data_IF_848185098144
#
_entry.id   IF_848185098144
#
_cell.length_a   1.000
_cell.length_b   1.000
_cell.length_c   1.000
_cell.angle_alpha   90.00
_cell.angle_beta   90.00
_cell.angle_gamma   90.00
#
_symmetry.space_group_name_H-M   'P 1'
#
loop_
_entity.id
_entity.type
_entity.pdbx_description
1 polymer ?
#
# COMPACT_ATOMS: atom_id res chain seq x y z
N UNK A 1 2.27 -50.84 3.51
CA UNK A 1 3.29 -49.56 3.72
C UNK A 1 3.15 -48.68 2.48
N UNK A 2 3.43 -48.83 1.46
CA UNK A 2 3.31 -47.90 0.29
C UNK A 2 2.47 -47.33 -0.45
N UNK A 3 1.28 -48.27 -0.22
CA UNK A 3 -0.23 -47.50 -0.29
C UNK A 3 -0.61 -46.70 0.34
N UNK A 4 -0.43 -46.59 1.91
CA UNK A 4 -0.77 -45.45 2.37
C UNK A 4 0.53 -44.40 2.23
N UNK A 5 1.67 -44.52 2.19
CA UNK A 5 2.63 -43.82 1.54
C UNK A 5 1.80 -42.76 0.31
N UNK A 6 1.50 -43.83 -0.96
CA UNK A 6 0.76 -42.97 -2.06
C UNK A 6 -0.29 -42.22 -1.32
N UNK A 7 -1.04 -42.53 -0.68
CA UNK A 7 -2.80 -41.66 -0.25
C UNK A 7 -1.77 -40.60 0.49
N UNK A 8 -0.72 -41.05 1.40
CA UNK A 8 -0.23 -39.65 2.50
C UNK A 8 0.43 -38.46 1.54
N UNK A 9 1.15 -38.55 0.33
CA UNK A 9 1.27 -37.85 -0.51
C UNK A 9 0.36 -36.83 -1.04
N UNK A 10 -0.70 -37.59 -1.65
CA UNK A 10 -2.01 -37.24 -2.91
C UNK A 10 -2.61 -36.01 -1.65
N UNK A 11 -2.67 -36.61 -0.21
CA UNK A 11 -3.71 -35.93 0.55
C UNK A 11 -3.13 -34.65 1.01
N UNK A 12 -1.96 -34.53 1.47
CA UNK A 12 -0.99 -33.55 1.41
C UNK A 12 -0.99 -32.82 0.56
N UNK A 13 -0.41 -33.07 -0.73
CA UNK A 13 -0.66 -32.31 -2.45
C UNK A 13 -1.15 -31.56 -2.28
N UNK A 14 -3.05 -32.20 -2.03
CA UNK A 14 -4.30 -31.63 -2.24
C UNK A 14 -4.30 -30.50 -1.43
N UNK A 15 -3.91 -30.82 -0.39
CA UNK A 15 -4.29 -29.49 1.24
C UNK A 15 -2.95 -28.49 0.28
N UNK A 16 -2.24 -28.49 -0.15
CA UNK A 16 -1.11 -27.82 0.04
C UNK A 16 -1.41 -26.79 -1.25
N UNK A 17 -2.18 -27.23 -2.18
CA UNK A 17 -2.71 -27.02 -3.30
C UNK A 17 -4.00 -26.07 -2.92
N UNK A 18 -4.78 -26.39 -1.94
CA UNK A 18 -5.89 -25.83 -1.33
C UNK A 18 -5.70 -24.70 -0.62
N UNK A 19 -4.97 -24.42 0.24
CA UNK A 19 -4.26 -23.44 1.39
C UNK A 19 -3.32 -22.82 -0.23
N UNK A 20 -3.34 -22.87 -1.01
CA UNK A 20 -2.30 -21.73 -1.87
C UNK A 20 -3.16 -21.08 -2.56
N UNK A 21 -4.18 -21.56 -2.86
CA UNK A 21 -5.47 -21.75 -3.57
C UNK A 21 -6.65 -20.19 -2.96
N UNK A 22 -6.46 -20.53 -1.20
CA UNK A 22 -7.14 -20.01 -0.38
C UNK A 22 -6.00 -18.56 -0.69
N UNK A 23 -4.77 -18.42 -0.38
CA UNK A 23 -4.24 -17.24 0.13
C UNK A 23 -4.24 -16.85 -1.02
N UNK A 24 -4.14 -16.92 -2.17
CA UNK A 24 -4.18 -16.43 -3.72
C UNK A 24 -5.41 -15.41 -3.52
N UNK A 25 -6.68 -16.07 -3.42
CA UNK A 25 -8.07 -15.58 -3.36
C UNK A 25 -8.01 -14.29 -2.79
N UNK A 26 -6.99 -14.65 -0.95
CA UNK A 26 -7.36 -13.81 -0.08
C UNK A 26 -6.47 -12.28 -0.70
N UNK A 27 -5.41 -12.74 -1.52
CA UNK A 27 -4.24 -11.34 -2.23
C UNK A 27 -5.29 -10.95 -2.83
N UNK A 28 -6.31 -11.73 -3.86
CA UNK A 28 -6.85 -10.74 -5.23
C UNK A 28 -7.78 -9.91 -4.42
N UNK A 29 -8.58 -10.61 -3.26
CA UNK A 29 -9.92 -9.79 -2.87
C UNK A 29 -9.56 -8.30 -3.14
N UNK A 30 -8.34 -7.81 -2.06
CA UNK A 30 -7.96 -6.98 -2.11
C UNK A 30 -8.16 -5.91 -3.45
N UNK A 31 -7.98 -6.33 -4.46
CA UNK A 31 -8.30 -5.18 -5.57
C UNK A 31 -9.60 -4.79 -6.11
N UNK A 32 -10.45 -5.63 -5.67
CA UNK A 32 -12.27 -5.33 -5.47
C UNK A 32 -12.75 -5.10 -4.23
N UNK A 33 -11.83 -4.75 -3.38
CA UNK A 33 -11.89 -3.97 -1.69
C UNK A 33 -12.14 -2.56 -2.20
N UNK A 34 -13.89 -1.97 -2.12
CA UNK A 34 -13.99 -0.37 -2.22
C UNK A 34 -13.25 0.27 -0.92
N UNK A 35 -12.63 1.62 -1.30
CA UNK A 35 -12.53 2.22 -0.19
C UNK A 35 -13.11 2.23 1.10
N UNK A 36 -12.30 2.38 2.40
CA UNK A 36 -12.53 2.22 3.32
C UNK A 36 -13.46 3.67 3.69
N UNK A 37 -15.21 3.27 3.97
CA UNK A 37 -15.98 4.10 4.38
C UNK A 37 -15.33 5.15 5.53
N UNK A 38 -14.58 5.93 5.56
CA UNK A 38 -13.99 7.00 6.55
C UNK A 38 -15.12 7.73 6.80
N UNK A 39 -16.14 7.06 7.93
CA UNK A 39 -17.04 7.86 8.59
C UNK A 39 -16.53 8.85 9.25
N UNK A 40 -17.62 10.28 9.74
CA UNK A 40 -17.20 11.58 10.18
C UNK A 40 -16.77 11.03 11.63
N UNK A 41 -17.37 9.95 12.22
CA UNK A 41 -16.30 9.57 13.70
C UNK A 41 -14.97 9.55 13.40
N UNK A 42 -14.43 8.68 12.06
CA UNK A 42 -12.97 8.48 12.45
C UNK A 42 -12.39 10.19 12.24
N UNK A 43 -11.37 10.26 13.56
CA UNK A 43 -11.03 11.59 13.35
C UNK A 43 -9.58 11.18 12.35
N UNK A 44 -9.42 11.30 10.94
CA UNK A 44 -8.44 10.96 10.24
C UNK A 44 -7.45 12.56 11.00
N UNK A 45 -6.26 11.43 11.45
CA UNK A 45 -4.96 12.25 11.66
C UNK A 45 -4.33 12.44 10.44
N UNK A 46 -4.08 11.99 9.28
CA UNK A 46 -3.10 11.85 8.67
C UNK A 46 -3.20 11.18 7.28
N UNK A 47 -2.78 11.64 5.96
CA UNK A 47 -3.21 11.03 4.96
C UNK A 47 -1.34 10.46 4.67
N UNK A 48 -0.81 9.20 4.28
CA UNK A 48 0.34 8.81 3.15
C UNK A 48 -0.18 7.98 2.29
N UNK A 49 0.75 9.15 1.55
CA UNK A 49 1.01 8.18 0.02
C UNK A 49 2.27 7.68 -0.34
N UNK A 50 2.24 6.84 -1.00
CA UNK A 50 3.28 5.74 -1.64
C UNK A 50 3.36 6.19 -3.03
N UNK A 51 4.74 7.14 -3.52
CA UNK A 51 4.84 7.48 -4.85
C UNK A 51 5.06 5.73 -5.69
N UNK A 52 5.48 6.51 -6.98
CA UNK A 52 5.93 5.64 -8.02
C UNK A 52 4.79 4.33 -9.10
N UNK A 53 3.47 5.34 -9.07
CA UNK A 53 2.61 4.87 -9.62
C UNK A 53 1.20 6.39 -9.84
N UNK A 54 0.81 5.81 -10.86
CA UNK A 54 0.01 7.49 -11.21
C UNK A 54 -1.29 7.79 -10.70
N UNK A 55 -1.40 9.20 -10.60
CA UNK A 55 -2.77 9.75 -9.81
C UNK A 55 -2.77 9.76 -8.48
N UNK A 56 -1.74 9.11 -7.95
CA UNK A 56 -2.12 8.46 -6.20
C UNK A 56 -1.39 10.28 -5.24
N UNK A 57 -0.42 10.99 -6.01
CA UNK A 57 -0.13 12.02 -5.32
C UNK A 57 -1.56 13.23 -5.20
N UNK A 58 -2.13 13.55 -6.81
CA UNK A 58 -3.16 14.05 -6.60
C UNK A 58 -4.68 13.60 -6.16
N UNK A 59 -4.59 12.57 -6.13
CA UNK A 59 -5.43 11.67 -5.26
C UNK A 59 -5.46 12.39 -3.86
N UNK A 60 -4.30 12.31 -3.06
CA UNK A 60 -3.63 12.72 -1.71
C UNK A 60 -4.28 13.83 -1.30
N UNK A 61 -3.89 14.64 -2.33
CA UNK A 61 -4.22 16.39 -2.20
C UNK A 61 -5.57 16.79 -2.55
N UNK A 62 -6.46 15.42 -2.82
CA UNK A 62 -7.71 16.11 -3.36
C UNK A 62 -8.39 15.45 -2.04
N UNK A 63 -7.98 14.61 -1.27
CA UNK A 63 -8.42 13.98 -0.07
C UNK A 63 -7.78 15.44 0.98
N UNK A 64 -6.94 15.54 0.83
CA UNK A 64 -6.62 16.44 2.01
C UNK A 64 -7.11 18.08 1.65
N UNK A 65 -7.28 18.77 0.53
CA UNK A 65 -8.22 20.06 0.41
C UNK A 65 -9.49 19.32 0.70
N UNK A 66 -10.44 18.14 0.28
CA UNK A 66 -11.50 18.03 0.87
C UNK A 66 -11.85 18.21 2.95
N UNK A 67 -10.33 18.63 3.51
CA UNK A 67 -10.91 18.04 4.79
C UNK A 67 -10.64 16.99 5.40
N UNK A 68 -10.39 15.94 4.70
CA UNK A 68 -10.51 14.74 5.28
C UNK A 68 -9.65 14.52 6.06
N UNK A 69 -8.56 15.05 6.01
CA UNK A 69 -7.00 14.74 6.78
C UNK A 69 -6.54 16.60 7.69
N UNK A 70 -5.63 16.38 8.14
CA UNK A 70 -4.79 17.63 8.09
C UNK A 70 -3.64 18.19 7.68
N UNK A 71 -2.75 17.07 7.20
CA UNK A 71 -2.19 16.98 7.02
C UNK A 71 -1.71 15.46 5.90
N UNK A 72 -0.65 15.89 5.06
CA UNK A 72 -0.38 14.53 3.91
C UNK A 72 1.18 14.25 4.20
N UNK A 73 1.64 12.72 4.40
CA UNK A 73 3.05 12.74 4.34
C UNK A 73 2.81 12.04 2.56
N UNK A 74 4.05 12.55 1.55
CA UNK A 74 4.43 11.90 0.26
C UNK A 74 5.70 11.23 1.16
N UNK A 75 5.65 9.93 0.65
CA UNK A 75 6.51 9.04 0.46
C UNK A 75 7.60 8.06 -0.48
N UNK A 76 8.87 8.32 -0.72
CA UNK A 76 9.38 8.08 -1.89
C UNK A 76 9.25 8.92 -2.94
N UNK A 77 9.43 10.53 -2.68
CA UNK A 77 9.85 11.57 -3.73
C UNK A 77 11.01 11.48 -4.41
N UNK A 78 11.55 11.59 -5.51
CA UNK A 78 12.58 11.41 -6.38
C UNK A 78 13.25 12.42 -5.19
N UNK A 79 14.78 11.63 -4.83
CA UNK A 79 15.72 13.00 -4.36
C UNK A 79 15.98 13.99 -5.40
N UNK A 80 15.71 15.40 -4.66
CA UNK A 80 16.03 16.83 -5.15
C UNK A 80 14.51 17.56 -5.91
N UNK A 81 13.72 16.49 -5.41
CA UNK A 81 11.69 16.95 -5.62
C UNK A 81 11.78 17.51 -4.36
N UNK A 82 11.71 18.74 -4.59
CA UNK A 82 10.88 19.79 -3.22
C UNK A 82 9.69 19.88 -3.39
N UNK A 83 8.65 20.50 -3.06
CA UNK A 83 7.40 21.03 -2.62
C UNK A 83 6.71 21.91 -3.83
N UNK A 84 7.58 23.16 -3.65
CA UNK A 84 7.37 23.86 -4.93
C UNK A 84 7.28 22.96 -6.54
N UNK A 85 7.76 21.93 -6.62
CA UNK A 85 7.55 21.27 -8.20
C UNK A 85 6.51 20.52 -8.01
N UNK A 86 6.53 19.63 -7.35
CA UNK A 86 4.73 18.74 -6.85
C UNK A 86 3.55 20.39 -6.90
N UNK A 87 4.09 21.17 -6.68
CA UNK A 87 2.75 22.59 -6.52
C UNK A 87 2.70 22.42 -8.09
N UNK A 88 3.73 23.27 -9.12
CA UNK A 88 3.58 23.26 -10.21
C UNK A 88 3.26 21.96 -10.93
N UNK A 89 3.44 21.09 -10.84
CA UNK A 89 2.69 19.90 -11.56
C UNK A 89 1.52 19.33 -11.38
N UNK A 90 0.65 19.58 -10.36
CA UNK A 90 0.12 19.57 -9.67
C UNK A 90 -1.18 20.76 -9.74
N UNK A 91 -0.60 21.60 -9.92
CA UNK A 91 -1.65 23.04 -9.62
C UNK A 91 -2.64 23.08 -8.57
N UNK A 92 -1.65 23.18 -7.62
CA UNK A 92 -1.96 23.33 -5.88
C UNK A 92 -1.58 24.56 -5.14
N UNK A 93 -2.65 25.24 -4.98
CA UNK A 93 -2.10 26.43 -4.11
C UNK A 93 -0.70 26.13 -2.54
N UNK A 94 0.09 26.71 -2.67
CA UNK A 94 1.30 27.16 -2.45
C UNK A 94 0.97 27.18 -0.92
N UNK A 95 0.33 27.63 0.03
CA UNK A 95 -0.07 27.45 1.50
C UNK A 95 -0.64 26.17 1.87
N UNK A 96 -1.21 25.56 0.65
CA UNK A 96 -1.76 24.29 1.32
C UNK A 96 -0.53 23.16 1.30
N UNK A 97 0.62 23.30 0.59
CA UNK A 97 1.95 22.41 0.58
C UNK A 97 2.81 23.23 1.74
N UNK A 98 2.95 24.49 1.72
CA UNK A 98 3.58 24.95 3.17
C UNK A 98 3.35 24.43 4.53
N UNK A 99 2.09 24.53 4.61
CA UNK A 99 1.56 24.39 6.34
C UNK A 99 1.52 23.03 6.25
N UNK A 100 1.04 22.00 5.53
CA UNK A 100 0.33 20.30 5.38
C UNK A 100 0.55 19.37 4.59
N UNK A 101 2.02 19.30 4.26
CA UNK A 101 2.56 18.58 3.33
C UNK A 101 3.55 18.44 3.63
N UNK A 102 3.86 16.94 3.97
CA UNK A 102 5.46 16.63 4.23
C UNK A 102 5.80 15.39 3.30
N UNK A 103 7.37 16.20 2.93
CA UNK A 103 7.95 14.86 2.01
C UNK A 103 9.05 14.20 2.61
N UNK A 104 8.79 12.89 2.12
CA UNK A 104 9.96 11.60 2.29
C UNK A 104 10.48 11.16 1.43
N UNK A 105 11.86 11.24 0.94
CA UNK A 105 12.70 11.54 -0.27
C UNK A 105 13.80 10.00 0.42
N UNK A 106 13.74 8.96 1.53
CA UNK A 106 14.93 8.29 1.66
C UNK A 106 14.26 6.61 0.56
N UNK A 107 13.01 6.75 0.57
CA UNK A 107 12.62 5.09 0.53
C UNK A 107 12.69 5.44 -1.58
N UNK A 108 13.21 3.66 -1.46
CA UNK A 108 13.05 3.32 -2.82
C UNK A 108 12.29 2.17 -3.28
N UNK A 109 11.87 1.45 -2.13
CA UNK A 109 11.00 0.25 -2.14
C UNK A 109 9.36 0.32 -1.32
N UNK A 110 8.40 -0.14 -1.24
CA UNK A 110 7.18 -0.36 -0.63
C UNK A 110 7.84 -0.56 1.01
N UNK A 111 9.20 -1.16 1.36
CA UNK A 111 9.28 -1.94 2.88
C UNK A 111 9.44 -0.14 3.35
N UNK A 112 10.78 0.69 2.53
CA UNK A 112 11.07 1.84 2.88
C UNK A 112 10.64 3.01 3.21
N UNK A 113 9.15 3.11 2.05
CA UNK A 113 8.50 3.84 2.26
C UNK A 113 7.25 3.70 3.58
N UNK A 114 7.04 2.10 3.80
CA UNK A 114 6.94 2.03 5.29
C UNK A 114 7.62 2.76 6.69
N UNK A 115 8.85 2.11 6.46
CA UNK A 115 9.99 2.91 7.26
C UNK A 115 9.48 3.98 7.66
N UNK A 116 9.71 4.98 6.89
CA UNK A 116 9.57 6.55 6.75
C UNK A 116 8.38 7.16 7.06
N UNK A 117 7.45 6.50 6.77
CA UNK A 117 5.80 6.90 6.72
C UNK A 117 5.75 6.60 8.22
N UNK A 118 6.74 5.00 8.96
CA UNK A 118 6.34 5.30 10.42
C UNK A 118 6.60 6.22 11.11
N UNK A 119 7.53 6.58 10.84
CA UNK A 119 8.99 7.56 12.12
C UNK A 119 7.95 9.23 11.61
N UNK A 120 7.22 9.31 10.66
CA UNK A 120 6.35 10.23 10.78
C UNK A 120 5.66 10.02 11.39
N UNK A 121 4.54 9.38 10.82
CA UNK A 121 3.86 9.10 12.10
C UNK A 121 3.78 8.93 13.41
N UNK A 122 4.68 7.99 14.12
CA UNK A 122 5.27 8.60 15.46
C UNK A 122 5.66 10.08 15.80
N UNK A 123 6.22 10.68 15.31
CA UNK A 123 6.59 11.95 15.28
C UNK A 123 5.54 12.80 15.99
N UNK A 124 4.76 12.49 15.05
CA UNK A 124 3.35 13.75 14.92
C UNK A 124 2.22 12.82 15.85
N UNK A 125 2.77 11.61 16.44
CA UNK A 125 1.57 11.21 17.26
C UNK A 125 0.56 10.69 16.91
N UNK A 126 0.32 10.49 15.62
CA UNK A 126 -0.93 9.98 14.60
C UNK A 126 -1.34 9.03 15.12
N UNK A 127 -2.40 8.45 14.90
CA UNK A 127 -3.35 7.38 15.29
C UNK A 127 -4.23 6.69 13.84
N UNK A 128 -4.81 7.50 13.41
CA UNK A 128 -6.34 7.42 11.83
C UNK A 128 -5.49 8.31 10.81
N UNK A 129 -4.71 6.87 10.40
CA UNK A 129 -4.18 7.17 8.70
C UNK A 129 -4.59 6.70 7.41
N UNK A 130 -4.96 7.34 6.56
CA UNK A 130 -5.37 7.35 5.39
C UNK A 130 -3.90 6.56 4.45
N UNK A 131 -3.94 5.36 3.87
CA UNK A 131 -3.40 4.83 3.44
C UNK A 131 -3.35 4.89 1.31
N UNK A 132 -2.47 5.78 0.87
CA UNK A 132 -2.82 5.90 -0.60
C UNK A 132 -1.90 5.50 -1.08
N UNK A 133 -2.42 4.16 -1.82
CA UNK A 133 -1.38 3.74 -2.65
C UNK A 133 -2.16 2.80 -4.01
N UNK A 134 -1.58 2.57 -5.02
CA UNK A 134 -2.12 1.94 -6.00
C UNK A 134 -2.85 0.02 -5.61
N UNK A 135 -4.37 -0.50 -5.81
CA UNK A 135 -5.12 -1.38 -5.55
C UNK A 135 -3.72 -2.67 -5.64
N UNK A 136 -3.08 -2.61 -6.42
CA UNK A 136 -2.39 -3.89 -6.50
C UNK A 136 -1.37 -4.13 -5.46
N UNK A 137 -0.95 -2.71 -5.00
CA UNK A 137 0.40 -2.75 -4.00
C UNK A 137 -0.60 -2.84 -2.19
N UNK A 138 -1.24 -2.44 -2.21
CA UNK A 138 -2.06 -1.62 -1.27
C UNK A 138 -1.99 -3.19 0.13
N UNK A 139 -2.60 -4.27 -0.38
CA UNK A 139 -1.77 -5.02 0.53
C UNK A 139 -0.11 -5.26 1.49
N UNK A 140 0.41 -5.43 0.45
CA UNK A 140 1.89 -5.56 0.73
C UNK A 140 1.84 -4.00 1.76
N UNK A 141 1.77 -3.00 1.59
CA UNK A 141 1.99 -1.64 2.19
C UNK A 141 1.59 -1.72 3.58
N UNK A 142 0.02 -2.28 3.64
CA UNK A 142 -0.58 -2.91 4.91
C UNK A 142 -0.32 -3.78 5.82
N UNK A 143 0.30 -4.86 5.06
CA UNK A 143 0.99 -6.09 5.87
C UNK A 143 2.44 -5.34 6.65
N UNK A 144 3.42 -4.36 5.79
CA UNK A 144 4.06 -3.58 6.56
C UNK A 144 3.97 -2.87 7.38
N UNK A 145 3.36 -2.07 7.38
CA UNK A 145 2.75 -0.75 8.10
C UNK A 145 2.52 -1.45 9.27
N UNK A 146 0.89 -2.68 9.44
CA UNK A 146 0.86 -2.96 10.35
C UNK A 146 1.87 -3.20 11.26
N UNK A 147 2.63 -4.08 11.07
CA UNK A 147 4.05 -4.79 11.53
C UNK A 147 4.53 -3.71 12.43
N UNK A 148 5.12 -2.32 11.65
CA UNK A 148 5.76 -1.62 11.93
C UNK A 148 5.09 -0.33 12.83
N UNK A 149 3.99 0.07 12.72
CA UNK A 149 3.50 0.57 13.75
C UNK A 149 1.88 0.05 14.31
N UNK A 150 1.50 -0.90 15.14
CA UNK A 150 1.05 -1.53 15.61
C UNK A 150 -0.59 -0.87 16.51
N UNK A 151 0.00 0.62 16.83
CA UNK A 151 -0.78 1.98 17.66
C UNK A 151 -1.38 2.65 16.53
N UNK A 152 -1.22 2.33 15.24
CA UNK A 152 -1.81 3.31 14.22
C UNK A 152 -2.53 2.31 13.75
N UNK A 153 -4.13 3.09 13.56
CA UNK A 153 -5.02 2.77 12.28
C UNK A 153 -4.99 2.84 11.10
N UNK A 154 -4.63 2.16 10.02
CA UNK A 154 -4.36 2.11 8.53
C UNK A 154 -5.88 1.88 7.75
N UNK A 155 -6.58 2.69 7.27
CA UNK A 155 -7.49 3.35 6.63
C UNK A 155 -7.00 3.20 4.68
N UNK A 156 -6.83 1.79 3.78
CA UNK A 156 -6.82 1.65 2.42
C UNK A 156 -8.04 2.53 2.09
N UNK A 157 -7.18 3.69 1.21
CA UNK A 157 -7.71 4.18 0.36
C UNK A 157 -7.15 3.76 -1.46
N UNK A 158 -7.64 2.94 -1.95
CA UNK A 158 -7.16 2.49 -3.60
C UNK A 158 -6.92 3.39 -4.20
N UNK A 159 -5.87 3.33 -5.25
CA UNK A 159 -6.16 4.43 -6.12
C UNK A 159 -6.30 2.88 -7.31
N UNK A 160 -6.89 3.13 -7.94
CA UNK A 160 -7.01 2.01 -10.01
C UNK A 160 -6.03 2.36 -10.31
N UNK A 161 -5.32 0.95 -10.28
CA UNK A 161 -3.79 1.03 -11.35
C UNK A 161 -4.33 1.14 -12.60
N UNK A 162 -3.71 2.21 -13.52
CA UNK A 162 -3.72 2.18 -15.12
C UNK A 162 -3.52 1.27 -16.04
N UNK A 163 -2.33 0.68 -15.41
CA UNK A 163 -1.52 -0.55 -16.02
C UNK A 163 -2.71 -1.78 -15.83
N UNK A 164 -3.44 -2.52 -15.00
CA UNK A 164 -4.69 -3.27 -14.61
C UNK A 164 -5.64 -2.94 -15.69
N UNK A 165 -5.94 -1.88 -15.32
CA UNK A 165 -7.54 -0.98 -16.54
C UNK A 165 -7.25 -0.95 -17.82
N UNK A 166 -6.66 -0.57 -18.21
CA UNK A 166 -5.52 -0.17 -19.56
C UNK A 166 -6.31 -1.45 -20.72
N UNK A 167 -7.20 -1.32 -21.48
CA UNK A 167 -7.70 -2.37 -22.62
C UNK A 167 -6.68 -2.20 -23.67
N UNK A 168 -5.64 -1.79 -23.80
CA UNK A 168 -4.05 -2.10 -24.38
C UNK A 168 -3.44 -3.45 -23.75
N UNK A 169 -3.38 -3.28 -22.32
CA UNK A 169 -2.68 -4.15 -22.57
C UNK A 169 -3.28 -5.79 -22.42
N UNK A 170 -2.11 -6.25 -22.56
CA UNK A 170 -2.80 -7.95 -22.72
C UNK A 170 -2.79 -8.50 -21.49
N UNK A 171 -3.86 -9.43 -21.57
CA UNK A 171 -4.10 -10.06 -20.01
C UNK A 171 -2.56 -11.04 -19.54
N UNK A 172 -1.77 -11.76 -20.46
CA UNK A 172 -0.43 -11.57 -20.11
C UNK A 172 0.43 -10.23 -19.20
N UNK A 173 0.37 -9.82 -19.39
CA UNK A 173 1.14 -8.71 -18.71
C UNK A 173 0.69 -8.18 -17.59
N UNK A 174 -0.65 -7.59 -17.43
CA UNK A 174 -1.72 -7.55 -16.52
C UNK A 174 -0.69 -9.24 -15.32
N UNK A 175 -1.33 -10.18 -15.92
CA UNK A 175 -1.30 -11.07 -15.33
C UNK A 175 0.64 -11.07 -14.09
N UNK A 176 1.78 -10.94 -15.45
CA UNK A 176 2.78 -11.05 -14.68
C UNK A 176 2.88 -9.81 -13.65
N UNK A 177 1.76 -8.45 -13.61
CA UNK A 177 2.19 -7.49 -12.51
C UNK A 177 1.76 -8.40 -11.44
N UNK A 178 0.84 -8.78 -11.43
CA UNK A 178 0.18 -9.67 -10.26
C UNK A 178 1.15 -10.73 -9.47
N UNK A 179 1.48 -11.65 -10.36
CA UNK A 179 2.29 -12.73 -9.86
C UNK A 179 3.76 -11.89 -9.36
N UNK A 180 4.07 -10.93 -9.80
CA UNK A 180 5.22 -10.39 -8.98
C UNK A 180 5.20 -9.70 -8.11
N UNK A 181 3.83 -8.97 -8.20
CA UNK A 181 3.45 -8.43 -6.93
C UNK A 181 3.40 -9.74 -5.64
N UNK A 182 2.39 -10.81 -5.67
CA UNK A 182 2.35 -11.72 -5.13
C UNK A 182 3.65 -12.71 -4.62
N UNK A 183 4.46 -12.42 -5.29
CA UNK A 183 6.03 -12.95 -5.43
C UNK A 183 6.61 -11.84 -3.90
N UNK A 184 6.52 -10.94 -4.00
CA UNK A 184 7.18 -10.08 -3.14
C UNK A 184 6.35 -9.59 -1.92
N UNK A 185 5.05 -10.08 -2.27
CA UNK A 185 4.19 -10.21 -0.87
C UNK A 185 4.70 -11.44 -0.02
N UNK A 186 4.79 -12.21 -0.63
CA UNK A 186 5.01 -13.61 0.25
C UNK A 186 6.52 -13.66 0.70
N UNK A 187 7.25 -12.38 0.11
CA UNK A 187 8.84 -12.14 0.65
C UNK A 187 9.11 -11.77 1.55
N UNK A 188 8.17 -10.55 1.69
CA UNK A 188 7.22 -9.64 2.88
C UNK A 188 7.14 -10.61 4.19
N UNK A 189 5.83 -11.29 3.86
CA UNK A 189 5.32 -11.94 4.44
C UNK A 189 7.00 -12.99 5.49
N UNK A 190 7.60 -14.13 4.63
CA UNK A 190 8.82 -14.35 5.35
C UNK A 190 10.06 -13.74 5.61
N UNK A 191 9.87 -12.46 5.33
CA UNK A 191 10.85 -11.08 5.77
C UNK A 191 10.80 -10.90 7.19
N UNK A 192 9.07 -10.74 7.05
CA UNK A 192 8.54 -10.11 8.76
C UNK A 192 8.75 -11.42 9.96
N UNK A 193 8.46 -12.39 9.28
CA UNK A 193 8.68 -13.60 10.70
C UNK A 193 10.01 -13.80 10.89
N UNK A 194 10.95 -13.83 10.27
CA UNK A 194 12.28 -13.75 10.91
C UNK A 194 13.37 -12.45 10.95
N UNK A 195 12.18 -11.12 10.53
CA UNK A 195 13.72 -10.47 11.28
C UNK A 195 12.67 -9.49 12.59
N UNK A 196 11.61 -10.03 13.38
CA UNK A 196 10.81 -9.67 13.96
C UNK A 196 10.33 -10.29 15.21
N UNK A 197 11.38 -11.51 14.81
CA UNK A 197 11.18 -12.81 16.03
C UNK A 197 12.68 -12.98 16.64
#
# INVERSE_FOLDING_TARGET
MYKSLKILKITASIMCVFILTLDIVDFVRIFNAKPTIIEKSNTIDGIVVFTGGEDRIKTSIDLLSSGIAKHLFISGVNPGTNKYNISEQIHIDANLIDCCIDLGNNAKDTFENAVESTGWIRENQYKNIIIVTSDYHMKRSLLILKNLSEDANFFPYHVKSKLLNDMNITKFEKLRIIVLEYSKYLFTRLRLLFVFN
#
